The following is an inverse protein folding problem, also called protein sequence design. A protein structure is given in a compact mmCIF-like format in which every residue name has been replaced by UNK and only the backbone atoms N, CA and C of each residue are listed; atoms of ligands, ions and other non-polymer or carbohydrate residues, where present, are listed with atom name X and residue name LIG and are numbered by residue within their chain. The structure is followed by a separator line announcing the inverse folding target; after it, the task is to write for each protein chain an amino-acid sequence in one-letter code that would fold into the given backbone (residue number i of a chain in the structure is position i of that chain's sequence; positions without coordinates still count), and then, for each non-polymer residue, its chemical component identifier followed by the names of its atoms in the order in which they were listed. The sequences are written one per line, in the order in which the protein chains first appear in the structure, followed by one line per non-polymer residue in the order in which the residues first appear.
data_IF_803220638672
#
_entry.id   IF_803220638672
#
_cell.length_a   1.000
_cell.length_b   1.000
_cell.length_c   1.000
_cell.angle_alpha   90.00
_cell.angle_beta   90.00
_cell.angle_gamma   90.00
#
_symmetry.space_group_name_H-M   'P 1'
#
loop_
_entity.id
_entity.type
_entity.pdbx_description
1 polymer ?
#
# COMPACT_ATOMS: atom_id res chain seq x y z
N UNK A 1 25.18 -8.18 -9.30
CA UNK A 1 24.32 -8.10 -8.37
C UNK A 1 23.96 -6.58 -7.52
N UNK A 2 23.91 -5.72 -8.42
CA UNK A 2 23.37 -4.42 -8.16
C UNK A 2 21.59 -4.48 -8.27
N UNK A 3 21.94 -4.42 -9.18
CA UNK A 3 20.11 -4.78 -10.31
C UNK A 3 19.29 -4.98 -9.14
N UNK A 4 19.12 -6.33 -8.58
CA UNK A 4 18.23 -6.99 -7.64
C UNK A 4 18.28 -6.37 -6.44
N UNK A 5 18.85 -5.55 -5.72
CA UNK A 5 18.45 -4.85 -4.30
C UNK A 5 17.65 -3.50 -4.92
N UNK A 6 18.27 -2.82 -5.86
CA UNK A 6 17.09 -2.17 -6.78
C UNK A 6 15.25 -2.29 -6.90
N UNK A 7 16.19 -3.43 -7.23
CA UNK A 7 13.88 -3.68 -7.85
C UNK A 7 13.55 -3.84 -6.82
N UNK A 8 14.26 -4.42 -5.41
CA UNK A 8 13.73 -4.81 -4.52
C UNK A 8 12.65 -3.35 -3.98
N UNK A 9 14.11 -2.50 -3.85
CA UNK A 9 13.59 -0.92 -3.23
C UNK A 9 12.23 -0.57 -4.09
N UNK A 10 12.49 -1.00 -5.33
CA UNK A 10 11.35 -0.08 -6.56
C UNK A 10 9.97 -0.44 -6.37
N UNK A 11 9.92 -1.84 -5.49
CA UNK A 11 8.27 -2.83 -5.49
C UNK A 11 8.02 -2.06 -3.91
N UNK A 12 8.70 -1.28 -3.17
CA UNK A 12 8.32 -0.56 -1.69
C UNK A 12 8.16 0.06 -2.52
N UNK A 13 8.05 1.07 -3.17
CA UNK A 13 8.30 2.80 -3.47
C UNK A 13 6.64 2.61 -3.85
N UNK A 14 6.21 1.83 -4.62
CA UNK A 14 4.99 1.61 -4.93
C UNK A 14 3.40 1.86 -4.13
N UNK A 15 3.11 3.15 -4.64
CA UNK A 15 2.38 3.51 -3.63
C UNK A 15 0.69 3.10 -2.97
N UNK A 16 0.48 1.77 -2.88
CA UNK A 16 -0.07 0.76 -2.86
C UNK A 16 -1.56 1.55 -2.16
N UNK A 17 -1.43 1.94 -0.70
CA UNK A 17 -2.55 3.01 -0.38
C UNK A 17 -3.33 3.70 -1.61
N UNK A 18 -2.58 4.58 -1.90
CA UNK A 18 -3.07 6.02 -2.75
C UNK A 18 -3.75 4.95 -4.18
N UNK A 19 -2.88 3.66 -4.67
CA UNK A 19 -3.63 3.14 -5.74
C UNK A 19 -5.03 2.48 -5.59
N UNK A 20 -5.48 2.02 -4.47
CA UNK A 20 -5.93 1.50 -3.44
C UNK A 20 -7.27 2.47 -3.52
N UNK A 21 -7.39 3.70 -2.82
CA UNK A 21 -8.27 4.58 -2.90
C UNK A 21 -8.49 5.33 -4.39
N UNK A 22 -7.38 5.20 -5.43
CA UNK A 22 -7.51 6.31 -6.42
C UNK A 22 -8.29 5.21 -7.39
N UNK A 23 -8.45 3.90 -7.47
CA UNK A 23 -9.30 2.88 -7.79
C UNK A 23 -10.68 3.01 -7.35
N UNK A 24 -10.51 3.11 -6.26
CA UNK A 24 -11.82 2.95 -5.76
C UNK A 24 -12.33 4.39 -5.98
N UNK A 25 -12.13 5.29 -5.91
CA UNK A 25 -12.30 6.96 -6.57
C UNK A 25 -13.06 6.80 -7.87
N UNK A 26 -12.04 6.04 -9.25
CA UNK A 26 -12.64 6.25 -10.69
C UNK A 26 -13.64 5.55 -10.48
N UNK A 27 -13.74 4.36 -10.05
CA UNK A 27 -14.89 3.67 -10.07
C UNK A 27 -16.22 4.20 -9.44
N UNK A 28 -16.15 4.60 -8.28
CA UNK A 28 -17.22 5.68 -7.62
C UNK A 28 -17.77 6.81 -8.45
N UNK A 29 -16.23 7.40 -9.37
CA UNK A 29 -17.61 8.62 -10.44
C UNK A 29 -17.86 8.08 -11.74
N UNK A 30 -17.91 6.49 -12.04
CA UNK A 30 -18.39 5.56 -13.17
C UNK A 30 -19.40 5.49 -12.42
N UNK A 31 -20.12 5.45 -11.18
CA UNK A 31 -20.63 4.96 -10.26
C UNK A 31 -21.13 3.24 -10.32
N UNK A 32 -20.01 2.82 -10.39
CA UNK A 32 -19.78 1.27 -10.36
C UNK A 32 -18.96 0.70 -8.94
N UNK A 33 -19.03 -0.44 -8.60
CA UNK A 33 -18.43 -1.19 -7.58
C UNK A 33 -16.80 -1.33 -7.65
N UNK A 34 -16.19 -1.78 -7.35
CA UNK A 34 -14.86 -1.77 -7.51
C UNK A 34 -14.19 -3.35 -6.87
N UNK A 35 -14.63 -4.20 -7.67
CA UNK A 35 -14.39 -5.33 -7.54
C UNK A 35 -13.18 -5.96 -7.53
N UNK A 36 -11.99 -5.39 -7.76
CA UNK A 36 -10.76 -6.12 -7.77
C UNK A 36 -10.15 -5.46 -6.90
N UNK A 37 -11.03 -4.41 -5.72
CA UNK A 37 -10.29 -3.42 -4.60
C UNK A 37 -9.71 -4.89 -3.61
N UNK A 38 -10.11 -4.97 -3.16
CA UNK A 38 -9.79 -6.17 -1.87
C UNK A 38 -8.80 -7.47 -2.79
N UNK A 39 -9.03 -7.59 -3.87
CA UNK A 39 -8.16 -9.31 -3.89
C UNK A 39 -6.58 -8.23 -4.36
N UNK A 40 -6.64 -7.10 -5.12
CA UNK A 40 -5.55 -6.57 -5.98
C UNK A 40 -4.68 -6.26 -4.23
N UNK A 41 -5.38 -5.58 -3.43
CA UNK A 41 -4.45 -4.75 -1.88
C UNK A 41 -4.65 -6.38 -1.21
N UNK A 42 -4.95 -7.63 -1.48
CA UNK A 42 -4.12 -8.99 -0.72
C UNK A 42 -3.37 -9.22 -1.24
N UNK A 43 -3.01 -9.10 -3.22
CA UNK A 43 -2.07 -9.71 -3.55
C UNK A 43 -0.73 -9.03 -3.58
N UNK A 44 -0.65 -7.20 -3.12
CA UNK A 44 -0.23 -6.50 -2.75
C UNK A 44 0.50 -7.06 -1.70
N UNK A 45 0.06 -6.89 -0.44
CA UNK A 45 -0.08 -7.68 0.94
C UNK A 45 1.56 -8.85 0.73
N UNK A 46 0.44 -9.75 -0.27
CA UNK A 46 1.46 -10.70 -0.18
C UNK A 46 2.38 -10.88 -0.93
N UNK A 47 2.90 -10.58 -1.93
CA UNK A 47 4.48 -10.00 -2.67
C UNK A 47 4.72 -9.34 -1.74
N UNK A 48 4.12 -7.95 -1.46
CA UNK A 48 5.03 -6.98 -0.36
C UNK A 48 5.89 -7.78 0.92
N UNK A 49 4.99 -8.80 1.88
CA UNK A 49 5.21 -9.58 2.38
C UNK A 49 6.51 -10.70 2.21
N UNK A 50 6.34 -11.44 0.71
CA UNK A 50 7.29 -12.33 0.61
C UNK A 50 8.74 -11.65 0.39
N UNK A 51 8.39 -10.31 -0.46
CA UNK A 51 9.57 -9.47 -0.87
C UNK A 51 10.22 -8.96 0.55
N UNK A 52 9.48 -8.69 1.55
CA UNK A 52 9.86 -8.25 2.62
C UNK A 52 10.67 -9.20 3.65
N UNK A 53 10.87 -10.43 3.64
CA UNK A 53 11.62 -11.62 4.03
C UNK A 53 12.98 -11.18 3.67
N UNK A 54 13.46 -10.81 2.56
CA UNK A 54 14.81 -10.88 2.03
C UNK A 54 15.39 -9.12 2.79
N UNK A 55 14.35 -8.31 3.40
CA UNK A 55 15.42 -7.57 4.04
C UNK A 55 14.84 -7.09 5.56
N UNK A 56 15.82 -6.44 6.11
CA UNK A 56 15.72 -6.28 7.78
C UNK A 56 14.60 -5.27 8.31
N UNK A 57 13.89 -5.94 9.16
CA UNK A 57 12.65 -4.85 9.55
C UNK A 57 12.66 -3.20 9.65
N UNK A 58 13.75 -2.54 9.92
CA UNK A 58 14.42 -1.37 9.80
C UNK A 58 14.06 -1.03 8.98
N UNK A 59 14.53 -1.55 7.75
CA UNK A 59 14.50 -0.82 6.14
C UNK A 59 12.74 -1.30 5.54
N UNK A 60 12.21 -2.33 6.21
CA UNK A 60 10.31 -2.66 5.66
C UNK A 60 9.89 -1.68 6.33
N UNK A 61 10.09 -0.68 7.60
CA UNK A 61 9.71 0.22 8.25
C UNK A 61 9.62 1.67 7.66
N UNK A 62 11.00 1.84 7.49
CA UNK A 62 11.27 2.86 6.33
C UNK A 62 10.96 3.24 5.50
N UNK A 63 10.78 1.97 4.44
CA UNK A 63 10.30 2.07 3.09
C UNK A 63 8.74 1.79 3.34
N UNK A 64 8.23 1.85 3.88
CA UNK A 64 7.10 2.08 4.57
C UNK A 64 6.01 2.92 4.48
N UNK A 65 7.05 4.07 5.87
CA UNK A 65 6.90 5.36 5.63
C UNK A 65 7.04 6.21 4.88
N UNK A 66 8.21 5.87 3.75
CA UNK A 66 7.96 7.22 2.61
C UNK A 66 6.90 6.18 1.60
N UNK A 67 6.65 5.05 1.99
CA UNK A 67 5.10 4.58 1.16
C UNK A 67 3.94 5.42 1.42
N UNK A 68 3.96 5.59 2.36
CA UNK A 68 2.87 6.51 3.69
C UNK A 68 2.86 7.85 3.09
N UNK A 69 3.61 8.37 3.24
CA UNK A 69 3.93 10.18 2.69
C UNK A 69 3.99 10.27 1.05
N UNK A 70 3.94 9.53 0.31
CA UNK A 70 4.20 9.44 -0.92
C UNK A 70 2.54 9.15 -1.18
N UNK A 71 1.97 8.23 -0.63
CA UNK A 71 0.59 7.87 -0.98
C UNK A 71 -0.28 9.06 -0.70
N UNK A 72 -0.16 9.95 0.52
CA UNK A 72 -0.63 11.03 1.30
C UNK A 72 -0.77 11.97 0.07
N UNK A 73 0.47 12.59 -0.65
CA UNK A 73 0.56 13.54 -1.49
C UNK A 73 0.11 13.43 -2.89
N UNK A 74 0.15 11.99 -3.45
CA UNK A 74 -0.68 11.76 -4.22
C UNK A 74 -2.34 11.79 -4.21
N UNK A 75 -2.78 11.30 -3.24
CA UNK A 75 -3.95 11.43 -2.80
C UNK A 75 -4.49 12.53 -3.07
N UNK A 76 -3.99 13.80 -2.40
CA UNK A 76 -4.07 14.58 -2.55
C UNK A 76 -3.88 15.78 -3.66
N UNK A 77 -2.93 15.02 -4.70
CA UNK A 77 -2.89 16.07 -5.71
C UNK A 77 -3.77 15.57 -6.71
N UNK A 78 -4.46 13.75 -6.51
CA UNK A 78 -5.08 13.26 -7.83
C UNK A 78 -6.68 12.71 -7.20
N UNK A 79 -7.07 12.96 -5.89
CA UNK A 79 -8.51 12.54 -5.38
C UNK A 79 -9.07 13.89 -5.11
N UNK A 80 -9.89 14.73 -5.95
CA UNK A 80 -10.78 15.47 -5.29
C UNK A 80 -11.34 15.78 -4.09
N UNK A 81 -11.33 16.88 -3.06
CA UNK A 81 -12.05 16.78 -2.24
C UNK A 81 -13.70 16.87 -2.64
N UNK A 82 -14.13 15.45 -1.93
CA UNK A 82 -15.63 15.26 -2.14
C UNK A 82 -16.44 15.89 -1.19
N UNK A 83 -17.07 16.62 -0.77
CA UNK A 83 -17.75 16.57 0.51
C UNK A 83 -19.02 15.53 0.86
N UNK A 84 -18.79 14.72 0.11
CA UNK A 84 -20.13 13.58 0.79
C UNK A 84 -19.30 12.48 0.80
N UNK A 85 -18.53 11.78 -0.21
CA UNK A 85 -17.85 10.73 0.36
C UNK A 85 -15.92 10.69 0.49
N UNK A 86 -15.12 11.90 -0.40
CA UNK A 86 -13.60 12.05 -0.26
C UNK A 86 -13.29 13.33 0.70
N UNK A 87 -13.94 13.23 1.68
CA UNK A 87 -13.37 14.72 2.49
C UNK A 87 -11.93 14.51 2.22
N UNK A 88 -11.27 15.79 2.82
CA UNK A 88 -9.81 16.19 2.97
C UNK A 88 -9.71 14.75 4.35
N UNK A 89 -9.72 14.85 4.96
CA UNK A 89 -10.28 14.37 6.22
C UNK A 89 -10.46 12.83 6.57
N UNK A 90 -11.68 12.67 5.78
CA UNK A 90 -11.95 11.09 5.45
C UNK A 90 -10.82 10.56 4.37
N UNK A 91 -10.33 11.25 3.32
CA UNK A 91 -9.42 10.72 2.14
C UNK A 91 -8.37 10.23 2.60
N UNK A 92 -7.32 11.47 3.53
CA UNK A 92 -6.29 10.82 4.20
C UNK A 92 -6.49 10.23 5.52
N UNK A 93 -7.25 9.92 6.18
CA UNK A 93 -7.70 9.20 7.24
C UNK A 93 -7.72 7.67 6.43
N UNK A 94 -8.47 7.54 5.66
CA UNK A 94 -8.56 6.24 5.16
C UNK A 94 -7.21 5.96 4.36
N UNK A 95 -6.61 6.50 3.64
CA UNK A 95 -5.04 6.37 2.73
C UNK A 95 -4.29 5.84 4.74
N UNK A 96 -4.46 6.05 5.41
CA UNK A 96 -3.26 6.06 6.49
C UNK A 96 -3.66 5.16 7.11
N UNK A 97 -5.19 4.59 6.89
CA UNK A 97 -6.15 3.30 7.59
C UNK A 97 -5.39 2.13 6.88
N UNK A 98 -5.18 2.29 5.30
CA UNK A 98 -5.05 1.00 4.26
C UNK A 98 -3.98 1.10 4.66
N UNK A 99 -2.73 1.67 4.73
CA UNK A 99 -1.35 1.66 5.11
C UNK A 99 -0.98 0.74 6.16
N UNK A 100 -2.22 1.49 7.26
CA UNK A 100 -1.42 0.45 8.55
C UNK A 100 -1.73 -1.24 8.15
N UNK A 101 -3.10 -1.00 7.78
CA UNK A 101 -3.42 -2.54 7.00
C UNK A 101 -2.30 -3.59 5.95
N UNK A 102 -1.78 -2.61 5.00
CA UNK A 102 -0.52 -3.11 4.26
C UNK A 102 0.60 -3.09 5.11
N UNK A 103 0.98 -2.67 5.73
CA UNK A 103 2.13 -2.88 6.70
C UNK A 103 1.86 -3.51 7.39
N UNK A 104 0.85 -4.33 8.12
CA UNK A 104 0.59 -4.95 9.13
C UNK A 104 0.54 -6.42 8.85
N UNK A 105 -0.26 -6.42 7.10
CA UNK A 105 0.09 -7.65 6.53
C UNK A 105 1.03 -8.02 5.94
N UNK A 106 1.70 -7.18 5.39
CA UNK A 106 3.19 -7.31 4.60
C UNK A 106 4.17 -8.03 6.21
N UNK A 107 3.85 -7.65 7.30
CA UNK A 107 4.78 -8.23 8.70
C UNK A 107 4.37 -9.48 9.25
N UNK A 108 2.82 -10.02 8.82
CA UNK A 108 2.50 -11.14 8.97
C UNK A 108 2.97 -12.41 8.16
N UNK A 109 3.41 -11.62 6.68
CA UNK A 109 3.45 -12.66 5.73
C UNK A 109 4.95 -12.71 6.12
N UNK A 110 5.70 -11.99 6.18
CA UNK A 110 7.49 -11.93 6.93
C UNK A 110 7.09 -13.22 7.72
N UNK A 111 6.57 -13.10 9.10
CA UNK A 111 6.80 -13.55 9.92
C UNK A 111 6.55 -14.85 9.99
N UNK A 112 5.68 -15.34 9.23
CA UNK A 112 5.42 -16.68 9.04
C UNK A 112 6.59 -17.53 8.31
N UNK A 113 6.56 -17.14 6.80
CA UNK A 113 7.66 -17.21 5.97
C UNK A 113 9.25 -17.14 6.73
N UNK A 114 9.33 -16.31 8.08
CA UNK A 114 10.95 -16.70 8.74
C UNK A 114 10.59 -17.86 9.10
N UNK A 115 9.41 -18.32 10.06
CA UNK A 115 8.96 -19.49 11.27
C UNK A 115 9.22 -20.52 10.27
N UNK A 116 8.57 -20.84 8.61
CA UNK A 116 8.70 -21.94 8.25
C UNK A 116 10.12 -22.05 7.34
N UNK A 117 10.88 -21.21 7.03
CA UNK A 117 12.17 -21.38 6.86
C UNK A 117 13.57 -22.17 7.68
N UNK A 118 13.23 -21.85 9.26
CA UNK A 118 13.72 -22.44 10.07
C UNK A 118 13.52 -23.66 10.18
#
# INVERSE_FOLDING_TARGET
MHNKKALLFAFFLIPVPFIFHFYEYGRYMERKGAPFLLFGFLLAILLGGVIAVKINILLVSLLNSINLVLSLVLATVFIPDNPSWFTVVGRNGAVVFIWSIYLAGQMFIKGILHVVRQ
#
